data_IF_101193265232
#
_entry.id   IF_101193265232
#
_cell.length_a   1.000
_cell.length_b   1.000
_cell.length_c   1.000
_cell.angle_alpha   90.00
_cell.angle_beta   90.00
_cell.angle_gamma   90.00
#
_symmetry.space_group_name_H-M   'P 1'
#
loop_
_entity.id
_entity.type
_entity.pdbx_description
1 polymer ?
#
# COMPACT_ATOMS: atom_id res chain seq x y z
N UNK A 1 -0.68 22.27 22.20
CA UNK A 1 -0.10 21.88 20.91
C UNK A 1 1.38 22.79 20.17
N UNK A 2 2.05 22.24 20.91
CA UNK A 2 3.44 22.38 20.13
C UNK A 2 3.44 22.44 18.67
N UNK A 3 3.73 23.73 17.99
CA UNK A 3 3.67 23.89 16.22
C UNK A 3 5.16 23.53 16.14
N UNK A 4 5.30 24.07 14.30
CA UNK A 4 6.83 23.86 14.03
C UNK A 4 7.21 24.89 14.32
N UNK A 5 7.54 25.57 14.44
CA UNK A 5 7.92 27.14 15.31
C UNK A 5 8.57 26.95 16.89
N UNK A 6 8.00 25.48 17.07
CA UNK A 6 8.27 24.89 18.90
C UNK A 6 9.93 24.96 18.93
N UNK A 7 10.98 23.93 18.14
CA UNK A 7 11.87 24.14 17.86
C UNK A 7 12.67 25.19 17.43
N UNK A 8 13.91 25.33 17.48
CA UNK A 8 15.47 26.11 17.41
C UNK A 8 16.16 24.96 16.65
N UNK A 9 15.90 24.01 16.35
CA UNK A 9 16.57 22.87 16.01
C UNK A 9 16.01 22.71 14.00
N UNK A 10 16.64 22.34 13.63
CA UNK A 10 16.03 21.86 11.94
C UNK A 10 16.94 21.09 11.12
N UNK A 11 17.00 19.88 10.45
CA UNK A 11 15.38 19.73 10.70
C UNK A 11 15.21 18.72 12.15
N UNK A 12 13.97 18.93 12.89
CA UNK A 12 14.10 17.79 13.68
C UNK A 12 12.60 17.35 13.76
N UNK A 13 12.29 15.69 14.14
CA UNK A 13 11.01 15.37 14.22
C UNK A 13 10.12 15.90 15.07
N UNK A 14 9.29 15.47 15.36
CA UNK A 14 7.80 15.92 16.07
C UNK A 14 6.74 14.27 15.74
N UNK A 15 5.86 14.10 16.83
CA UNK A 15 4.84 13.09 16.84
C UNK A 15 3.75 14.15 15.46
N UNK A 16 3.19 13.12 15.08
CA UNK A 16 1.56 14.15 14.56
C UNK A 16 0.38 12.82 14.58
N UNK A 17 -0.64 13.67 14.93
CA UNK A 17 -2.04 12.91 14.26
C UNK A 17 -2.74 13.79 13.92
N UNK A 18 -3.62 13.49 13.02
CA UNK A 18 -4.84 14.13 12.42
C UNK A 18 -5.97 13.33 12.55
N UNK A 19 -7.08 13.93 13.41
CA UNK A 19 -8.44 13.55 13.25
C UNK A 19 -9.17 14.33 12.98
N UNK A 20 -10.32 14.00 11.83
CA UNK A 20 -11.03 14.21 11.18
C UNK A 20 -12.28 13.79 11.38
N UNK A 21 -12.99 14.69 12.07
CA UNK A 21 -14.53 14.44 12.64
C UNK A 21 -15.04 14.97 11.85
N UNK A 22 -16.21 14.19 11.26
CA UNK A 22 -17.20 14.31 10.11
C UNK A 22 -18.96 14.28 10.23
N UNK A 23 -19.83 14.69 10.45
CA UNK A 23 -20.82 15.24 10.24
C UNK A 23 -21.80 14.71 9.01
N UNK A 24 -22.28 14.37 8.45
CA UNK A 24 -23.30 14.52 7.55
C UNK A 24 -24.54 13.31 7.83
N UNK A 25 -25.79 14.16 7.10
CA UNK A 25 -27.17 13.09 6.42
C UNK A 25 -26.70 11.68 5.89
N UNK A 26 -26.10 11.96 5.18
CA UNK A 26 -26.02 11.07 3.99
C UNK A 26 -23.97 9.86 4.27
N UNK A 27 -23.51 10.45 5.50
CA UNK A 27 -22.38 9.84 5.86
C UNK A 27 -22.35 8.59 6.79
N UNK A 28 -21.51 7.38 6.37
CA UNK A 28 -21.86 5.99 6.53
C UNK A 28 -19.97 5.77 7.03
N UNK A 29 -19.86 4.96 7.74
CA UNK A 29 -18.96 3.94 8.09
C UNK A 29 -17.81 3.99 7.00
N UNK A 30 -18.68 3.15 6.00
CA UNK A 30 -18.12 2.44 4.35
C UNK A 30 -17.39 3.78 4.03
N UNK A 31 -17.46 5.33 3.95
CA UNK A 31 -16.77 6.22 3.44
C UNK A 31 -16.10 6.94 4.14
N UNK A 32 -15.46 6.37 5.46
CA UNK A 32 -14.50 6.96 6.53
C UNK A 32 -13.05 6.74 5.61
N UNK A 33 -12.53 5.63 5.02
CA UNK A 33 -11.81 5.41 4.46
C UNK A 33 -11.51 6.28 2.71
N UNK A 34 -12.23 6.32 2.37
CA UNK A 34 -12.21 7.05 1.02
C UNK A 34 -12.26 8.76 1.72
N UNK A 35 -12.80 9.25 2.82
CA UNK A 35 -12.47 10.63 2.59
C UNK A 35 -10.87 10.36 3.17
N UNK A 36 -10.23 9.43 4.27
CA UNK A 36 -9.24 9.57 4.88
C UNK A 36 -7.95 9.33 3.81
N UNK A 37 -8.22 8.67 2.21
CA UNK A 37 -7.21 8.69 1.24
C UNK A 37 -7.26 10.44 0.63
N UNK A 38 -8.16 10.99 0.89
CA UNK A 38 -8.06 12.24 -0.02
C UNK A 38 -7.32 13.14 1.08
N UNK A 39 -7.12 13.13 2.14
CA UNK A 39 -5.52 13.38 3.04
C UNK A 39 -4.43 13.65 2.59
N UNK A 40 -3.90 12.55 1.59
CA UNK A 40 -2.61 12.87 1.36
C UNK A 40 -2.73 13.88 0.13
N UNK A 41 -4.06 13.23 -0.69
CA UNK A 41 -3.79 14.61 -2.24
C UNK A 41 -4.45 15.98 -1.56
N UNK A 42 -4.70 16.26 -0.49
CA UNK A 42 -5.24 17.57 -0.24
C UNK A 42 -3.35 18.19 1.24
N UNK A 43 -2.84 17.26 1.26
CA UNK A 43 -2.00 17.98 2.15
C UNK A 43 -0.42 18.38 0.74
N UNK A 44 -0.29 17.14 -0.01
CA UNK A 44 0.41 17.05 -1.64
C UNK A 44 0.14 18.60 -2.13
N UNK A 45 -1.03 19.28 -2.04
CA UNK A 45 -1.28 20.31 -2.88
C UNK A 45 -1.26 21.39 -2.08
N UNK A 46 -0.65 21.42 -0.96
CA UNK A 46 0.18 22.50 -0.19
C UNK A 46 1.60 22.18 -0.59
N UNK A 47 2.09 23.38 -1.48
CA UNK A 47 3.63 24.00 -1.53
C UNK A 47 4.38 23.74 -0.51
N UNK A 48 5.69 23.23 -0.74
CA UNK A 48 6.42 22.47 0.61
C UNK A 48 5.94 21.93 1.50
N UNK A 49 4.89 21.01 1.46
CA UNK A 49 4.32 19.49 2.30
C UNK A 49 4.95 18.32 1.60
N UNK A 50 4.71 17.64 1.65
CA UNK A 50 4.85 16.36 1.63
C UNK A 50 4.21 15.31 2.42
N UNK A 51 3.46 14.47 1.90
CA UNK A 51 2.91 13.08 2.61
C UNK A 51 2.63 12.40 1.79
N UNK A 52 2.70 11.22 2.71
CA UNK A 52 3.03 9.44 2.09
C UNK A 52 2.94 9.27 3.02
N UNK A 53 2.10 7.23 2.25
CA UNK A 53 2.02 6.55 3.76
C UNK A 53 0.56 6.86 3.87
N UNK A 54 -0.25 5.98 5.09
CA UNK A 54 -1.43 5.36 5.24
C UNK A 54 -2.06 5.52 6.41
N UNK A 55 -2.82 5.82 7.56
CA UNK A 55 -3.12 5.19 8.42
C UNK A 55 -2.33 6.14 9.70
N UNK A 56 -1.57 4.93 10.27
CA UNK A 56 -0.90 5.56 11.24
C UNK A 56 0.61 5.04 10.94
N UNK A 57 1.13 4.99 9.50
CA UNK A 57 2.36 5.11 8.97
C UNK A 57 2.64 6.13 8.04
N UNK A 58 1.67 7.22 8.10
CA UNK A 58 1.52 8.19 7.60
C UNK A 58 3.03 8.81 8.14
N UNK A 59 3.88 9.46 6.98
CA UNK A 59 4.87 9.97 6.90
C UNK A 59 5.06 11.73 6.37
N UNK A 60 5.00 12.55 7.16
CA UNK A 60 4.65 14.12 6.37
C UNK A 60 6.34 14.58 6.60
N UNK A 61 6.63 15.72 5.76
CA UNK A 61 7.67 15.97 5.74
C UNK A 61 7.10 18.00 5.69
N UNK A 62 7.72 18.53 6.21
CA UNK A 62 7.71 20.57 5.63
C UNK A 62 8.75 20.71 5.27
N UNK A 63 9.08 21.73 4.16
CA UNK A 63 10.13 22.07 3.85
C UNK A 63 10.37 23.33 4.65
N UNK A 64 11.57 24.06 4.64
CA UNK A 64 12.62 25.17 5.20
C UNK A 64 11.50 26.64 4.36
N UNK A 65 11.40 26.62 3.24
CA UNK A 65 10.47 27.45 2.23
C UNK A 65 9.15 27.75 2.98
N UNK A 66 8.49 26.25 3.04
CA UNK A 66 7.08 26.72 3.15
C UNK A 66 7.46 27.46 5.00
N UNK A 67 7.93 26.94 5.37
CA UNK A 67 8.19 27.39 7.15
C UNK A 67 8.24 29.28 7.36
N UNK A 68 9.64 29.35 6.14
CA UNK A 68 9.80 30.67 6.17
C UNK A 68 8.82 31.28 5.56
N UNK A 69 8.04 31.24 5.07
CA UNK A 69 6.85 31.60 4.17
C UNK A 69 5.73 32.01 5.33
N UNK A 70 5.98 31.46 6.32
CA UNK A 70 4.97 31.44 7.55
C UNK A 70 4.17 30.69 7.60
N UNK A 71 4.08 29.01 6.81
CA UNK A 71 3.61 27.89 7.34
C UNK A 71 3.47 27.37 8.70
N UNK A 72 2.12 26.64 8.88
CA UNK A 72 2.29 26.72 10.35
C UNK A 72 1.12 24.78 10.60
N UNK A 73 1.37 24.34 11.59
CA UNK A 73 0.22 22.90 10.89
C UNK A 73 -1.19 23.38 11.47
N UNK A 74 -1.59 24.70 11.98
CA UNK A 74 -3.40 25.12 11.91
C UNK A 74 -3.33 25.10 10.03
N UNK A 75 -2.38 25.50 9.37
CA UNK A 75 -2.82 25.88 8.17
C UNK A 75 -3.04 24.48 7.17
N UNK A 76 -2.59 23.37 7.50
CA UNK A 76 -2.53 22.00 7.02
C UNK A 76 -4.35 21.54 7.37
N UNK A 77 -4.47 21.68 8.94
CA UNK A 77 -5.93 21.67 9.24
C UNK A 77 -6.74 22.72 8.47
N UNK A 78 -6.85 23.79 8.21
CA UNK A 78 -7.82 24.87 7.24
C UNK A 78 -7.54 24.24 6.15
N UNK A 79 -6.62 23.56 5.31
CA UNK A 79 -6.70 23.38 4.09
C UNK A 79 -7.94 21.56 3.96
N UNK A 80 -7.23 20.44 4.80
CA UNK A 80 -8.04 19.58 5.41
C UNK A 80 -9.98 19.99 5.42
N UNK A 81 -9.59 20.72 6.09
CA UNK A 81 -11.20 21.25 6.50
C UNK A 81 -12.16 21.78 5.48
N UNK A 82 -11.04 22.76 4.83
CA UNK A 82 -11.89 23.36 3.45
C UNK A 82 -12.16 22.47 2.45
N UNK A 83 -11.19 21.34 2.01
CA UNK A 83 -10.98 20.58 0.82
C UNK A 83 -12.15 18.99 1.40
N UNK A 84 -11.96 18.84 2.52
CA UNK A 84 -13.46 17.59 2.92
C UNK A 84 -14.56 18.33 2.63
N UNK A 85 -14.81 19.69 3.04
CA UNK A 85 -16.52 19.99 2.70
C UNK A 85 -16.74 20.50 1.27
N UNK A 86 -15.41 20.59 0.61
CA UNK A 86 -15.65 20.88 -0.87
C UNK A 86 -15.64 19.66 -1.85
N UNK A 87 -14.70 18.74 -1.62
CA UNK A 87 -14.97 17.57 -2.63
C UNK A 87 -16.28 16.30 -2.01
N UNK A 88 -16.55 16.52 -0.72
CA UNK A 88 -17.48 16.08 -0.25
C UNK A 88 -18.70 16.42 -0.24
N UNK A 89 -19.16 17.70 -0.71
CA UNK A 89 -20.39 18.18 -0.50
C UNK A 89 -21.79 17.99 0.18
N UNK A 90 -22.10 16.62 -0.98
CA UNK A 90 -23.02 15.65 -0.89
C UNK A 90 -23.12 15.05 0.70
N UNK A 91 -22.13 14.47 1.32
CA UNK A 91 -21.89 13.29 2.46
C UNK A 91 -21.65 13.99 3.92
N UNK A 92 -21.01 15.33 3.34
CA UNK A 92 -20.23 16.34 4.57
C UNK A 92 -20.93 17.98 4.50
N UNK A 93 -21.45 17.61 6.33
CA UNK A 93 -22.43 18.54 6.51
C UNK A 93 -21.41 19.70 7.20
N UNK A 94 -20.92 19.12 8.39
CA UNK A 94 -19.39 19.55 9.40
C UNK A 94 -18.82 18.65 9.38
N UNK A 95 -17.24 19.51 9.50
CA UNK A 95 -16.39 18.60 9.64
C UNK A 95 -15.28 19.52 10.56
N UNK A 96 -14.71 19.20 11.77
CA UNK A 96 -13.74 19.29 12.26
C UNK A 96 -12.70 18.52 12.44
N UNK A 97 -11.19 19.40 11.96
CA UNK A 97 -10.21 18.85 11.89
C UNK A 97 -9.31 19.53 13.50
N UNK A 98 -8.74 18.53 14.52
CA UNK A 98 -7.98 18.40 14.91
C UNK A 98 -6.72 17.88 14.84
N UNK A 99 -5.58 18.61 15.09
CA UNK A 99 -4.15 17.96 14.79
C UNK A 99 -3.28 18.14 16.56
N UNK A 100 -2.64 17.02 16.59
CA UNK A 100 -2.39 16.49 18.04
C UNK A 100 -0.77 16.30 17.77
N UNK A 101 0.49 17.25 18.61
CA UNK A 101 1.28 16.84 18.42
C UNK A 101 2.85 16.71 19.63
N UNK A 102 2.01 16.20 20.72
CA UNK A 102 1.87 15.72 22.05
C UNK A 102 2.31 14.55 22.53
N UNK A 103 3.28 13.66 22.40
CA UNK A 103 3.74 12.42 22.04
C UNK A 103 2.73 11.47 22.56
N UNK A 104 2.71 11.74 24.49
CA UNK A 104 2.02 10.80 25.35
C UNK A 104 0.33 10.80 24.17
N UNK A 105 -0.21 11.69 24.06
CA UNK A 105 -1.83 12.48 23.39
C UNK A 105 -1.56 11.38 21.82
N UNK A 106 -0.67 11.70 21.01
CA UNK A 106 -0.78 10.52 20.04
C UNK A 106 -0.79 9.73 19.84
N UNK A 107 0.23 8.67 21.40
CA UNK A 107 0.57 7.22 21.51
C UNK A 107 -1.06 6.43 21.93
N UNK A 108 -2.07 7.33 22.63
CA UNK A 108 -3.36 7.16 23.18
C UNK A 108 -4.04 7.33 22.13
N UNK A 109 -4.27 8.02 21.26
CA UNK A 109 -5.09 8.39 20.13
C UNK A 109 -4.50 7.53 19.21
N UNK A 110 -3.35 6.66 19.01
CA UNK A 110 -3.44 5.48 18.19
C UNK A 110 -3.64 4.13 18.99
N UNK A 111 -3.38 3.88 20.19
CA UNK A 111 -3.82 2.73 21.14
C UNK A 111 -5.67 2.62 21.15
N UNK A 112 -5.81 3.68 21.45
CA UNK A 112 -7.57 3.87 21.82
C UNK A 112 -8.62 4.13 20.94
N UNK A 113 -7.99 5.10 20.08
CA UNK A 113 -9.00 5.36 18.90
C UNK A 113 -8.47 4.48 17.19
N UNK A 114 -7.47 5.04 16.39
CA UNK A 114 -7.03 4.77 15.30
C UNK A 114 -6.93 3.16 15.03
N UNK A 115 -6.33 2.42 15.76
CA UNK A 115 -6.06 0.70 15.37
C UNK A 115 -7.59 0.37 15.87
N UNK A 116 -8.25 0.66 16.59
CA UNK A 116 -10.10 -0.23 16.88
C UNK A 116 -11.05 0.36 15.68
N UNK A 117 -10.50 1.44 14.69
CA UNK A 117 -10.79 1.77 13.17
C UNK A 117 -10.57 0.90 12.71
N UNK A 118 -9.35 1.15 12.57
CA UNK A 118 -8.57 0.28 11.18
C UNK A 118 -8.45 -1.47 11.27
N UNK A 119 -8.61 -1.97 12.70
CA UNK A 119 -8.98 -3.48 12.84
C UNK A 119 -10.59 -4.00 12.36
N UNK A 120 -11.20 -2.64 12.89
CA UNK A 120 -12.90 -3.04 12.10
C UNK A 120 -13.08 -2.65 10.69
N UNK A 121 -12.07 -2.13 9.83
CA UNK A 121 -12.11 -2.10 8.77
C UNK A 121 -11.64 -3.11 7.42
N UNK A 122 -10.70 -3.62 8.91
CA UNK A 122 -9.77 -4.67 7.50
C UNK A 122 -10.74 -6.25 8.02
N UNK A 123 -11.56 -6.14 9.19
CA UNK A 123 -12.46 -7.47 9.38
C UNK A 123 -13.84 -7.25 8.55
N UNK A 124 -13.66 -6.27 8.02
CA UNK A 124 -15.00 -6.36 6.08
C UNK A 124 -14.28 -6.99 5.71
N UNK A 125 -13.59 -6.94 5.55
CA UNK A 125 -12.71 -7.30 4.09
C UNK A 125 -12.05 -8.83 4.19
N UNK A 126 -11.93 -9.74 5.28
CA UNK A 126 -11.59 -11.02 5.46
C UNK A 126 -12.59 -11.64 4.59
N UNK A 127 -13.80 -11.66 4.64
CA UNK A 127 -15.23 -12.31 4.33
C UNK A 127 -14.81 -12.44 2.81
N UNK A 128 -14.41 -11.45 1.92
CA UNK A 128 -14.23 -11.30 0.76
C UNK A 128 -13.34 -12.37 0.17
N UNK A 129 -13.20 -12.74 -1.18
CA UNK A 129 -12.27 -13.51 -2.18
C UNK A 129 -12.57 -13.29 -3.04
N UNK A 130 -11.50 -13.60 -4.24
CA UNK A 130 -11.37 -12.89 -5.55
C UNK A 130 -12.74 -13.49 -6.11
N UNK A 131 -13.24 -14.97 -6.07
CA UNK A 131 -13.67 -15.68 -6.69
C UNK A 131 -15.10 -15.56 -6.03
N UNK A 132 -15.35 -14.58 -4.92
CA UNK A 132 -16.87 -14.66 -4.60
C UNK A 132 -17.34 -13.21 -4.96
N UNK A 133 -16.86 -12.54 -5.61
CA UNK A 133 -17.05 -11.25 -6.35
C UNK A 133 -17.26 -11.94 -8.06
N UNK A 134 -18.32 -10.23 -8.80
CA UNK A 134 -18.07 -10.63 -10.25
C UNK A 134 -17.72 -9.32 -10.80
N UNK A 135 -17.52 -8.70 -9.97
CA UNK A 135 -16.67 -7.48 -10.00
C UNK A 135 -15.60 -6.84 -9.51
N UNK A 136 -14.62 -6.32 -10.25
CA UNK A 136 -13.22 -5.83 -9.89
C UNK A 136 -13.24 -4.14 -9.88
N UNK A 137 -12.20 -3.25 -9.55
CA UNK A 137 -12.12 -2.15 -9.20
C UNK A 137 -11.04 -1.49 -9.82
N UNK A 138 -11.08 -0.52 -11.04
CA UNK A 138 -9.82 0.02 -11.21
C UNK A 138 -9.58 1.44 -10.71
N UNK A 139 -8.24 1.73 -10.46
CA UNK A 139 -8.45 2.72 -9.92
C UNK A 139 -6.99 3.62 -10.70
N UNK A 140 -7.70 5.19 -10.96
CA UNK A 140 -6.55 6.11 -11.48
C UNK A 140 -5.86 7.51 -11.28
N UNK A 141 -6.34 7.38 -9.58
CA UNK A 141 -5.91 8.83 -8.89
C UNK A 141 -4.25 8.76 -9.00
N UNK A 142 -3.58 7.79 -9.27
CA UNK A 142 -2.06 8.11 -8.94
C UNK A 142 -2.06 8.74 -10.83
N UNK A 143 -2.34 8.44 -11.87
CA UNK A 143 -2.11 9.31 -13.30
C UNK A 143 -1.68 10.58 -12.90
N UNK A 144 -1.92 11.54 -11.64
CA UNK A 144 -1.20 12.36 -11.83
C UNK A 144 0.68 12.68 -11.77
N UNK A 145 1.31 11.57 -11.52
CA UNK A 145 2.43 11.32 -11.93
C UNK A 145 3.11 10.05 -12.44
N UNK A 146 2.10 9.10 -12.80
CA UNK A 146 2.42 7.98 -13.34
C UNK A 146 1.34 7.63 -14.81
N UNK A 147 1.19 8.35 -15.66
CA UNK A 147 0.12 8.52 -16.43
C UNK A 147 -0.55 7.60 -16.72
N UNK A 148 0.30 6.31 -16.99
CA UNK A 148 0.19 5.01 -17.71
C UNK A 148 -0.28 3.80 -16.77
N UNK A 149 -0.29 4.57 -15.60
CA UNK A 149 -0.24 3.58 -14.39
C UNK A 149 -1.87 3.39 -14.24
N UNK A 150 -2.59 2.16 -13.88
CA UNK A 150 -3.77 1.97 -13.33
C UNK A 150 -4.12 0.84 -12.48
N UNK A 151 -3.87 1.02 -11.10
CA UNK A 151 -4.73 -0.04 -10.11
C UNK A 151 -5.68 -1.13 -10.37
N UNK A 152 -5.58 -2.25 -10.58
CA UNK A 152 -6.91 -3.12 -10.12
C UNK A 152 -6.85 -3.15 -8.70
N UNK A 153 -7.97 -3.13 -8.27
CA UNK A 153 -8.07 -3.52 -7.28
C UNK A 153 -9.32 -4.88 -6.75
N UNK A 154 -8.89 -5.76 -6.05
CA UNK A 154 -9.57 -6.94 -5.67
C UNK A 154 -9.79 -7.03 -4.41
N UNK A 155 -10.90 -8.42 -3.67
CA UNK A 155 -10.66 -8.63 -2.62
C UNK A 155 -9.39 -8.43 -1.84
N UNK A 156 -8.68 -9.69 -2.31
CA UNK A 156 -7.65 -10.34 -1.98
C UNK A 156 -6.26 -9.33 -2.61
N UNK A 157 -6.52 -8.51 -3.51
CA UNK A 157 -5.37 -7.53 -4.17
C UNK A 157 -5.23 -5.85 -3.95
N UNK A 158 -5.54 -5.22 -2.42
CA UNK A 158 -5.51 -4.10 -1.86
C UNK A 158 -4.83 -3.32 -3.25
N UNK A 159 -5.00 -2.37 -3.38
CA UNK A 159 -4.33 -0.99 -4.09
C UNK A 159 -2.61 -0.79 -3.66
N UNK A 160 -2.27 -0.51 -4.37
CA UNK A 160 -0.73 -0.98 -4.04
C UNK A 160 -0.13 0.63 -2.49
N UNK A 161 -1.31 1.25 -2.63
CA UNK A 161 -0.45 2.68 -1.63
C UNK A 161 -1.56 1.97 -0.32
N UNK A 162 -1.92 0.54 0.09
CA UNK A 162 -2.18 0.23 1.09
C UNK A 162 -3.66 0.74 1.46
N UNK A 163 -4.07 2.20 0.91
CA UNK A 163 -5.38 3.45 1.41
C UNK A 163 -6.69 2.61 0.57
N UNK A 164 -6.85 1.49 -0.73
CA UNK A 164 -8.07 1.65 -0.95
C UNK A 164 -8.18 0.28 -1.27
N UNK A 165 -8.70 -0.56 -0.25
CA UNK A 165 -9.50 -2.27 -0.22
C UNK A 165 -10.65 -1.85 -1.96
N UNK A 166 -11.02 -2.82 -2.38
CA UNK A 166 -12.50 -3.13 -2.94
C UNK A 166 -13.49 -2.37 -2.65
N UNK A 167 -13.48 -2.80 -1.14
CA UNK A 167 -14.93 -1.96 -0.71
C UNK A 167 -15.06 -0.28 -0.55
N UNK A 168 -13.34 0.03 -0.09
CA UNK A 168 -12.93 1.45 -0.68
C UNK A 168 -13.18 2.06 -2.10
N UNK A 169 -12.90 1.65 -2.76
CA UNK A 169 -13.19 1.49 -4.18
C UNK A 169 -14.76 1.51 -4.61
N UNK A 170 -15.14 0.21 -4.14
CA UNK A 170 -16.65 0.55 -4.48
C UNK A 170 -17.53 1.73 -4.05
N UNK A 171 -16.87 2.11 -2.80
CA UNK A 171 -17.87 3.46 -2.10
C UNK A 171 -17.46 4.91 -2.74
N UNK A 172 -15.96 4.79 -3.07
CA UNK A 172 -15.67 5.69 -3.95
C UNK A 172 -16.67 5.53 -5.20
N UNK A 173 -16.45 4.72 -5.93
CA UNK A 173 -17.37 4.79 -7.36
C UNK A 173 -19.47 5.45 -6.81
N UNK A 174 -19.40 5.11 -5.90
CA UNK A 174 -20.95 5.23 -5.36
C UNK A 174 -21.32 6.95 -4.69
N UNK A 175 -19.95 7.29 -4.37
CA UNK A 175 -19.42 8.94 -3.81
C UNK A 175 -19.64 9.64 -5.39
N UNK A 176 -18.96 9.28 -5.96
CA UNK A 176 -18.57 10.04 -7.61
C UNK A 176 -19.08 9.16 -8.92
N UNK A 177 -19.81 8.45 -9.42
CA UNK A 177 -19.75 8.52 -10.70
C UNK A 177 -18.62 8.18 -11.60
N UNK A 178 -18.38 9.41 -11.78
CA UNK A 178 -17.11 10.10 -12.78
C UNK A 178 -15.54 10.15 -12.22
N UNK A 179 -15.76 10.05 -10.68
CA UNK A 179 -14.35 9.55 -10.43
C UNK A 179 -13.43 8.58 -10.41
N UNK A 180 -12.37 8.67 -9.80
CA UNK A 180 -11.36 7.61 -10.59
C UNK A 180 -11.24 6.19 -10.18
N UNK A 181 -11.90 5.72 -9.24
CA UNK A 181 -12.63 4.40 -8.84
C UNK A 181 -13.70 4.27 -10.50
N UNK A 182 -13.45 2.85 -11.01
CA UNK A 182 -14.59 2.49 -12.09
C UNK A 182 -15.05 0.50 -12.03
N UNK A 183 -16.21 0.37 -12.10
CA UNK A 183 -16.14 -1.17 -12.25
C UNK A 183 -15.73 -1.99 -13.43
N UNK A 184 -15.26 -2.94 -13.01
CA UNK A 184 -14.31 -3.97 -14.13
C UNK A 184 -15.05 -5.12 -13.63
N UNK A 185 -15.91 -5.24 -15.15
CA UNK A 185 -16.74 -6.86 -14.85
C UNK A 185 -15.55 -7.85 -14.99
N UNK A 186 -16.07 -9.11 -13.95
CA UNK A 186 -14.65 -10.07 -14.05
C UNK A 186 -14.71 -10.99 -14.90
N UNK A 187 -15.23 -10.40 -16.53
CA UNK A 187 -15.54 -11.69 -17.43
C UNK A 187 -14.50 -11.72 -18.43
N UNK A 188 -14.45 -12.81 -18.98
CA UNK A 188 -13.77 -12.92 -20.25
C UNK A 188 -12.15 -13.68 -19.72
N UNK A 189 -12.55 -15.01 -18.54
CA UNK A 189 -11.33 -15.48 -17.98
C UNK A 189 -10.48 -15.95 -18.98
N UNK A 190 -9.16 -15.57 -19.55
CA UNK A 190 -8.21 -16.23 -19.97
C UNK A 190 -7.05 -17.49 -19.90
N UNK A 191 -6.51 -16.63 -18.26
CA UNK A 191 -5.72 -18.01 -17.30
C UNK A 191 -6.58 -17.35 -15.80
N UNK A 192 -7.08 -18.42 -15.46
CA UNK A 192 -7.31 -18.22 -13.63
C UNK A 192 -6.18 -18.05 -12.82
N UNK A 193 -5.23 -18.85 -13.18
CA UNK A 193 -4.24 -18.99 -12.20
C UNK A 193 -3.27 -17.96 -12.43
N UNK A 194 -3.03 -16.95 -13.29
CA UNK A 194 -2.49 -16.08 -13.36
C UNK A 194 -3.16 -14.71 -12.93
N UNK A 195 -4.36 -14.90 -13.22
CA UNK A 195 -5.63 -14.08 -13.04
C UNK A 195 -5.40 -13.24 -14.39
N UNK A 196 -5.58 -13.16 -15.62
CA UNK A 196 -5.69 -13.22 -16.36
C UNK A 196 -7.29 -12.69 -17.07
N UNK A 197 -7.77 -11.42 -17.43
CA UNK A 197 -9.49 -11.37 -17.79
C UNK A 197 -9.11 -10.49 -18.79
N UNK A 198 -10.29 -10.68 -20.06
CA UNK A 198 -10.23 -9.71 -21.43
C UNK A 198 -10.78 -8.52 -20.27
N UNK A 199 -11.76 -8.49 -19.71
CA UNK A 199 -12.45 -7.11 -19.67
C UNK A 199 -11.23 -6.42 -18.80
N UNK A 200 -10.73 -6.94 -18.21
CA UNK A 200 -9.70 -6.12 -16.96
C UNK A 200 -8.60 -5.68 -17.75
N UNK A 201 -7.89 -6.50 -18.76
CA UNK A 201 -6.81 -6.02 -20.00
C UNK A 201 -7.48 -4.95 -20.66
N UNK A 202 -8.63 -5.00 -21.18
CA UNK A 202 -9.39 -3.88 -22.13
C UNK A 202 -9.42 -2.70 -21.18
N UNK A 203 -10.01 -2.89 -20.26
CA UNK A 203 -10.25 -1.44 -19.07
C UNK A 203 -8.76 -0.85 -18.37
N UNK A 204 -7.69 -1.77 -18.58
CA UNK A 204 -6.38 -0.87 -18.41
C UNK A 204 -5.68 -0.21 -19.71
N UNK A 205 -5.91 -1.10 -21.06
CA UNK A 205 -5.31 -0.62 -22.14
C UNK A 205 -6.22 1.21 -22.37
N UNK A 206 -7.68 0.77 -22.39
CA UNK A 206 -8.34 2.26 -22.51
C UNK A 206 -7.77 3.24 -21.18
N UNK A 207 -7.59 3.05 -20.00
CA UNK A 207 -7.06 3.86 -19.11
C UNK A 207 -6.15 4.06 -18.95
N UNK A 208 -5.27 3.37 -19.71
CA UNK A 208 -3.58 3.88 -19.86
C UNK A 208 -3.43 4.33 -20.87
N UNK A 209 -4.32 4.70 -21.63
CA UNK A 209 -4.23 5.36 -23.45
C UNK A 209 -3.68 4.58 -24.25
N UNK A 210 -3.84 3.31 -24.32
CA UNK A 210 -3.10 1.91 -24.91
C UNK A 210 -1.73 1.95 -24.46
N UNK A 211 -0.86 2.27 -23.56
CA UNK A 211 0.32 1.62 -23.00
C UNK A 211 0.50 0.86 -22.49
N UNK A 212 -0.64 -0.09 -22.22
CA UNK A 212 -0.49 -1.32 -21.18
C UNK A 212 -1.80 -2.35 -21.57
N UNK A 213 -1.23 -3.64 -22.76
CA UNK A 213 -2.18 -4.22 -22.98
C UNK A 213 -3.05 -5.46 -22.84
N UNK A 214 -1.91 -5.57 -21.33
CA UNK A 214 -2.15 -7.02 -20.97
C UNK A 214 -1.56 -6.83 -19.35
N UNK A 215 -2.54 -7.55 -18.28
CA UNK A 215 -1.87 -7.65 -16.88
C UNK A 215 -2.38 -9.28 -16.26
N UNK A 216 -1.54 -9.55 -15.84
CA UNK A 216 -1.47 -10.62 -14.84
C UNK A 216 -1.60 -10.42 -13.24
N UNK A 217 -3.18 -10.34 -12.34
CA UNK A 217 -3.16 -10.19 -11.52
C UNK A 217 -2.62 -10.79 -10.24
N UNK A 218 -1.64 -12.11 -11.03
CA UNK A 218 -1.11 -13.13 -9.73
C UNK A 218 0.16 -13.70 -9.82
N UNK A 219 0.62 -12.64 -10.89
CA UNK A 219 2.02 -12.93 -11.30
C UNK A 219 2.84 -12.04 -11.54
N UNK A 220 4.47 -11.73 -10.85
CA UNK A 220 4.96 -10.72 -11.37
C UNK A 220 5.61 -10.87 -12.41
N UNK A 221 6.29 -12.34 -12.76
CA UNK A 221 7.08 -12.49 -13.55
C UNK A 221 6.72 -12.13 -15.17
N UNK A 222 4.70 -12.40 -15.60
CA UNK A 222 4.27 -12.21 -16.88
C UNK A 222 3.45 -11.04 -16.74
N UNK A 223 3.37 -10.27 -17.47
CA UNK A 223 2.76 -9.01 -17.53
C UNK A 223 1.69 -8.88 -16.24
N UNK A 224 2.87 -8.48 -15.18
CA UNK A 224 2.71 -7.89 -14.32
C UNK A 224 1.91 -6.38 -14.66
N UNK A 225 1.26 -6.33 -13.17
CA UNK A 225 0.41 -4.65 -13.27
C UNK A 225 1.69 -3.74 -12.74
N UNK A 226 1.36 -2.64 -13.21
CA UNK A 226 2.60 -1.55 -13.54
C UNK A 226 2.19 -0.80 -11.93
N UNK A 227 3.40 -0.26 -11.23
CA UNK A 227 3.46 0.69 -10.34
C UNK A 227 3.29 1.85 -10.83
N UNK A 228 2.82 2.52 -9.45
CA UNK A 228 2.77 4.46 -9.61
C UNK A 228 4.10 5.12 -8.98
N UNK A 229 4.04 4.87 -7.48
CA UNK A 229 5.17 5.89 -6.56
C UNK A 229 4.92 5.42 -5.33
N UNK A 230 3.56 5.13 -4.69
CA UNK A 230 3.41 5.38 -3.16
C UNK A 230 3.08 4.17 -2.82
N UNK A 231 3.13 3.35 -3.51
CA UNK A 231 3.48 2.04 -2.68
C UNK A 231 4.62 2.08 -1.63
N UNK A 232 3.61 1.41 -0.26
CA UNK A 232 4.89 1.11 0.48
C UNK A 232 5.85 0.02 0.79
N UNK A 233 5.69 -0.90 -0.35
CA UNK A 233 6.54 -2.08 0.12
C UNK A 233 6.95 -2.39 -1.84
N UNK A 234 8.27 -3.00 -1.89
CA UNK A 234 8.49 -3.40 -3.17
C UNK A 234 8.91 -4.75 -3.07
N UNK A 235 8.25 -5.65 -3.88
CA UNK A 235 8.84 -7.17 -3.85
C UNK A 235 9.91 -7.06 -5.22
N UNK A 236 10.91 -7.77 -4.97
CA UNK A 236 12.08 -7.83 -6.63
C UNK A 236 12.33 -9.41 -6.31
N UNK A 237 12.87 -9.98 -7.13
CA UNK A 237 12.96 -11.21 -7.60
C UNK A 237 14.63 -11.39 -7.22
N UNK A 238 14.96 -12.72 -6.63
CA UNK A 238 15.92 -12.44 -6.26
C UNK A 238 16.63 -13.78 -6.12
N UNK A 239 16.97 -14.44 -7.98
CA UNK A 239 17.36 -15.68 -8.78
C UNK A 239 18.08 -16.57 -7.87
N UNK A 240 18.74 -16.48 -7.46
CA UNK A 240 19.58 -17.06 -6.49
C UNK A 240 19.28 -18.24 -5.52
N UNK A 241 18.01 -17.19 -4.82
CA UNK A 241 17.32 -17.86 -3.53
C UNK A 241 15.82 -18.34 -3.96
N UNK A 242 15.91 -18.86 -5.27
CA UNK A 242 14.22 -19.28 -5.99
C UNK A 242 13.32 -18.69 -5.31
N UNK A 243 13.45 -17.08 -5.44
CA UNK A 243 12.40 -16.51 -4.56
C UNK A 243 12.83 -15.08 -4.74
N UNK A 244 11.86 -14.61 -3.75
CA UNK A 244 11.50 -12.47 -3.74
C UNK A 244 12.76 -12.24 -2.54
N UNK A 245 12.60 -11.12 -2.62
CA UNK A 245 13.11 -10.02 -1.29
C UNK A 245 11.81 -9.03 -1.60
N UNK A 246 11.49 -8.69 -0.30
CA UNK A 246 10.43 -7.37 0.00
C UNK A 246 10.97 -6.46 1.17
N UNK A 247 11.06 -4.99 0.73
CA UNK A 247 11.62 -3.69 1.52
C UNK A 247 10.61 -2.90 1.37
N UNK A 248 10.20 -2.44 2.86
CA UNK A 248 9.65 -1.24 2.83
C UNK A 248 10.15 -0.23 2.58
N UNK A 249 9.21 0.98 2.49
CA UNK A 249 9.76 2.44 2.71
C UNK A 249 10.62 3.11 3.17
N UNK A 250 10.28 2.80 4.38
CA UNK A 250 10.77 3.23 6.00
C UNK A 250 12.76 2.51 6.05
N UNK A 251 12.84 1.58 5.30
CA UNK A 251 14.25 0.73 5.48
C UNK A 251 15.14 1.48 4.39
N UNK A 252 16.40 1.97 5.36
CA UNK A 252 17.25 2.84 5.08
C UNK A 252 18.43 2.29 3.89
N UNK A 253 18.91 1.07 4.11
CA UNK A 253 19.76 0.53 4.03
C UNK A 253 19.69 -0.70 3.18
N UNK A 254 20.60 -1.22 2.33
CA UNK A 254 20.58 -2.11 1.29
C UNK A 254 20.44 -3.64 1.39
N UNK A 255 19.23 -3.80 0.38
CA UNK A 255 18.85 -5.65 0.56
C UNK A 255 19.77 -6.52 -0.10
N UNK A 256 19.41 -7.86 0.10
CA UNK A 256 20.32 -8.65 -0.74
C UNK A 256 19.97 -8.82 -1.97
N UNK A 257 19.51 -7.78 -2.72
CA UNK A 257 19.69 -7.59 -4.10
C UNK A 257 20.70 -6.46 -4.45
N UNK A 258 21.46 -6.04 -3.72
CA UNK A 258 22.32 -5.29 -3.86
C UNK A 258 21.81 -3.89 -4.05
N UNK A 259 20.75 -3.54 -3.61
CA UNK A 259 19.98 -2.33 -4.27
C UNK A 259 19.37 -1.58 -2.92
N UNK A 260 18.73 -0.57 -2.13
CA UNK A 260 18.06 0.42 -1.61
C UNK A 260 16.77 0.03 -2.23
N UNK A 261 16.03 0.34 -1.04
CA UNK A 261 14.34 0.78 -1.37
C UNK A 261 13.98 1.90 -2.53
N UNK A 262 15.07 2.99 -2.35
CA UNK A 262 15.03 4.10 -3.36
C UNK A 262 15.35 3.60 -4.66
N UNK A 263 16.51 3.17 -4.84
CA UNK A 263 16.87 2.77 -6.61
C UNK A 263 16.20 1.46 -6.75
N UNK A 264 15.43 0.46 -6.17
CA UNK A 264 13.96 -0.36 -6.55
C UNK A 264 12.93 0.27 -6.73
N UNK A 265 12.58 1.41 -6.31
CA UNK A 265 11.87 2.54 -6.23
C UNK A 265 11.76 3.15 -7.72
N UNK A 266 12.80 3.04 -8.14
CA UNK A 266 13.08 3.68 -9.26
C UNK A 266 13.04 3.26 -10.80
N UNK A 267 13.20 1.95 -10.49
CA UNK A 267 13.42 0.49 -11.79
C UNK A 267 11.89 -0.05 -11.55
N UNK A 268 11.00 -0.07 -10.68
CA UNK A 268 9.53 -0.38 -10.32
C UNK A 268 8.39 0.67 -10.79
N UNK A 269 8.61 1.95 -10.25
CA UNK A 269 7.86 2.79 -10.78
C UNK A 269 7.22 3.08 -11.61
N UNK A 270 6.73 4.47 -11.79
CA UNK A 270 6.37 5.35 -13.22
C UNK A 270 5.34 5.10 -14.18
N UNK A 271 4.68 3.91 -13.73
CA UNK A 271 3.57 3.56 -14.86
C UNK A 271 4.11 1.99 -15.68
N UNK A 272 5.35 1.76 -15.41
CA UNK A 272 6.17 0.58 -16.72
C UNK A 272 5.60 -0.79 -15.82
N UNK A 273 5.51 -1.85 -17.39
CA UNK A 273 5.49 -3.30 -16.80
C UNK A 273 7.13 -3.69 -16.28
N UNK A 274 7.32 -3.72 -15.40
CA UNK A 274 8.25 -4.28 -14.68
C UNK A 274 8.72 -6.12 -14.16
N UNK A 275 8.63 -6.88 -15.48
CA UNK A 275 8.55 -8.40 -14.91
C UNK A 275 9.77 -8.69 -14.10
N UNK A 276 9.38 -9.59 -12.55
CA UNK A 276 10.26 -9.52 -11.67
C UNK A 276 10.39 -8.45 -10.57
N UNK A 277 9.75 -7.17 -10.66
CA UNK A 277 9.45 -6.29 -9.67
C UNK A 277 7.80 -5.71 -9.84
N UNK A 278 7.41 -5.81 -8.52
CA UNK A 278 6.51 -4.99 -8.08
C UNK A 278 6.24 -4.06 -7.05
N UNK A 279 5.58 -3.02 -6.86
CA UNK A 279 5.15 -2.03 -5.63
C UNK A 279 4.09 -2.54 -5.40
N UNK A 280 3.62 -3.16 -3.85
CA UNK A 280 2.72 -2.99 -3.66
C UNK A 280 2.23 -2.31 -1.93
N UNK A 281 1.29 -2.47 -1.09
CA UNK A 281 0.78 -2.46 -0.11
C UNK A 281 1.52 -3.73 1.24
N UNK A 282 1.07 -2.88 2.50
CA UNK A 282 2.00 -4.62 3.59
C UNK A 282 0.75 -4.86 4.00
N UNK A 283 -0.41 -4.67 3.32
CA UNK A 283 -1.64 -6.13 3.49
C UNK A 283 -1.13 -6.96 2.83
N UNK A 284 -1.03 -6.48 1.45
CA UNK A 284 -1.04 -7.60 0.12
C UNK A 284 0.21 -8.86 0.39
N UNK A 285 0.59 -8.73 1.36
CA UNK A 285 2.10 -9.78 1.58
C UNK A 285 1.48 -11.10 2.71
N UNK A 286 -0.14 -10.37 3.37
CA UNK A 286 -0.27 -12.09 3.97
C UNK A 286 -1.80 -12.45 2.94
N UNK A 287 -2.07 -12.18 1.79
CA UNK A 287 -2.87 -12.09 0.67
C UNK A 287 -2.62 -13.94 0.26
N UNK A 288 -3.40 -14.61 -0.28
CA UNK A 288 -3.50 -15.63 -0.88
C UNK A 288 -3.29 -15.80 -2.36
N UNK A 289 -3.42 -14.95 -2.49
CA UNK A 289 -3.55 -14.27 -4.03
C UNK A 289 -1.95 -13.68 -4.38
N UNK A 290 -1.62 -13.75 -2.99
CA UNK A 290 0.21 -12.69 -3.65
C UNK A 290 0.71 -13.42 -4.13
N UNK A 291 1.44 -13.26 -5.47
CA UNK A 291 2.40 -14.23 -6.67
C UNK A 291 1.78 -15.56 -6.35
N UNK A 292 0.47 -16.18 -6.52
CA UNK A 292 -0.02 -16.83 -6.33
C UNK A 292 0.27 -18.18 -7.59
N UNK A 293 0.58 -17.64 -8.87
CA UNK A 293 1.07 -17.73 -10.17
C UNK A 293 2.72 -18.44 -9.90
N UNK A 294 3.68 -17.82 -9.28
CA UNK A 294 4.76 -18.54 -8.60
C UNK A 294 5.02 -19.49 -7.46
N UNK A 295 3.44 -19.61 -7.04
CA UNK A 295 4.00 -20.38 -5.61
C UNK A 295 3.55 -19.58 -4.41
N UNK A 296 3.35 -18.39 -4.45
CA UNK A 296 2.82 -17.43 -3.46
C UNK A 296 3.67 -17.37 -2.30
N UNK A 297 3.13 -17.03 -1.06
CA UNK A 297 3.77 -16.42 0.18
C UNK A 297 5.17 -17.69 0.36
N UNK A 298 5.79 -18.72 -0.06
CA UNK A 298 6.64 -19.40 0.17
C UNK A 298 7.86 -18.73 -0.98
N UNK A 299 7.79 -17.99 -1.50
CA UNK A 299 8.58 -17.48 -2.29
C UNK A 299 9.57 -16.17 -1.86
N UNK A 300 9.20 -15.98 -0.54
CA UNK A 300 9.78 -14.53 0.41
C UNK A 300 10.37 -15.23 1.31
N UNK A 301 11.75 -14.59 0.64
CA UNK A 301 13.01 -15.08 1.48
C UNK A 301 13.44 -14.02 2.18
N UNK A 302 13.17 -13.11 2.10
CA UNK A 302 14.04 -11.99 3.16
C UNK A 302 12.94 -10.58 2.96
N UNK A 303 13.07 -10.16 4.40
CA UNK A 303 12.62 -9.05 4.90
C UNK A 303 12.85 -7.81 5.92
N UNK A 304 13.09 -6.86 6.19
CA UNK A 304 12.94 -6.08 7.12
C UNK A 304 12.54 -6.50 8.07
N UNK A 305 13.06 -6.62 9.62
CA UNK A 305 12.68 -6.93 10.80
C UNK A 305 11.50 -6.14 11.04
N UNK A 306 11.28 -4.96 10.86
CA UNK A 306 10.28 -4.22 11.47
C UNK A 306 9.02 -4.87 10.45
N UNK A 307 9.17 -5.15 9.09
CA UNK A 307 8.06 -5.64 7.75
C UNK A 307 7.64 -6.93 8.75
N UNK A 308 8.86 -7.71 9.40
CA UNK A 308 8.43 -8.98 9.54
C UNK A 308 7.38 -9.11 10.88
N UNK A 309 7.80 -8.55 11.92
CA UNK A 309 7.35 -7.66 12.98
C UNK A 309 5.55 -7.38 12.81
N UNK A 310 5.06 -6.82 11.50
CA UNK A 310 4.49 -6.03 11.27
C UNK A 310 3.20 -6.78 10.73
N UNK A 311 3.61 -8.07 9.78
CA UNK A 311 2.73 -9.02 8.87
C UNK A 311 3.33 -10.13 9.80
N UNK A 312 3.24 -10.68 10.77
CA UNK A 312 3.93 -11.42 11.28
C UNK A 312 2.63 -12.45 11.06
N UNK A 313 1.47 -11.80 12.45
CA UNK A 313 0.01 -12.45 12.22
C UNK A 313 -0.53 -13.37 11.37
N UNK A 314 -0.27 -12.18 10.05
CA UNK A 314 -1.67 -12.64 8.78
C UNK A 314 -0.90 -13.15 7.85
N UNK A 315 0.91 -13.06 8.10
CA UNK A 315 1.57 -14.45 7.18
C UNK A 315 1.47 -15.36 7.54
N UNK A 316 1.86 -15.59 8.89
CA UNK A 316 1.97 -17.41 9.30
C UNK A 316 0.49 -17.75 9.68
N UNK A 317 -0.51 -17.33 9.56
CA UNK A 317 -1.85 -17.55 9.68
C UNK A 317 -1.85 -18.02 8.02
N UNK A 318 -1.79 -17.18 6.70
CA UNK A 318 -1.57 -17.77 5.64
C UNK A 318 -0.80 -18.65 5.05
N UNK A 319 0.14 -18.66 5.76
CA UNK A 319 1.07 -19.52 5.33
C UNK A 319 0.76 -21.17 5.86
N UNK A 320 0.23 -20.80 7.48
CA UNK A 320 -0.35 -22.12 8.04
C UNK A 320 -1.63 -22.50 7.16
N UNK A 321 -2.16 -21.98 6.41
CA UNK A 321 -3.46 -22.53 5.99
C UNK A 321 -2.81 -23.09 4.54
N UNK A 322 -2.03 -22.26 3.74
CA UNK A 322 -1.82 -22.61 2.39
C UNK A 322 -0.67 -23.71 2.61
N UNK A 323 0.44 -23.92 3.16
CA UNK A 323 1.54 -24.59 3.50
C UNK A 323 1.53 -25.98 4.71
N UNK A 324 0.75 -25.50 5.92
CA UNK A 324 1.12 -26.21 6.96
C UNK A 324 2.68 -25.84 7.73
N UNK A 325 2.30 -24.37 7.45
CA UNK A 325 3.78 -24.03 7.79
C UNK A 325 3.42 -22.78 9.23
N UNK A 326 3.57 -23.64 10.50
CA UNK A 326 2.93 -22.45 11.85
C UNK A 326 4.17 -21.32 11.71
N UNK A 327 4.98 -21.04 11.52
CA UNK A 327 5.91 -20.12 12.09
C UNK A 327 7.08 -19.64 10.69
N UNK A 328 6.29 -19.36 9.64
CA UNK A 328 6.95 -19.48 8.37
C UNK A 328 8.01 -18.07 8.19
N UNK A 329 7.18 -16.90 9.01
CA UNK A 329 8.29 -15.67 9.21
C UNK A 329 9.14 -15.95 9.75
N UNK A 330 9.57 -17.04 10.65
CA UNK A 330 11.04 -17.37 11.34
C UNK A 330 11.95 -18.23 10.24
N UNK A 331 11.23 -18.09 8.78
CA UNK A 331 11.94 -19.13 8.12
C UNK A 331 12.95 -17.97 7.09
N UNK A 332 12.05 -17.11 7.11
CA UNK A 332 12.28 -15.88 5.79
C UNK A 332 14.02 -14.73 6.45
N UNK A 333 14.21 -14.72 5.70
CA UNK A 333 16.14 -13.82 6.14
C UNK A 333 15.67 -12.52 6.71
N UNK A 334 16.62 -11.76 7.43
CA UNK A 334 16.74 -10.20 8.12
C UNK A 334 17.61 -9.95 8.25
N UNK A 335 17.25 -8.32 8.06
CA UNK A 335 18.90 -7.19 8.11
C UNK A 335 19.74 -7.87 9.53
N UNK A 336 19.14 -8.47 10.74
CA UNK A 336 19.13 -8.52 11.72
C UNK A 336 20.04 -10.14 12.04
N UNK A 337 20.26 -11.62 10.56
CA UNK A 337 20.64 -12.01 10.55
C UNK A 337 22.18 -11.73 9.26
N UNK A 338 21.40 -11.41 7.86
CA UNK A 338 22.17 -11.37 6.92
C UNK A 338 21.58 -10.29 6.04
N UNK A 339 22.11 -9.60 5.10
CA UNK A 339 21.94 -8.37 4.12
C UNK A 339 22.98 -9.01 2.71
N UNK A 340 23.90 -9.63 2.85
CA UNK A 340 24.53 -10.50 1.46
C UNK A 340 24.05 -11.73 0.71
N UNK A 341 23.57 -11.55 -0.09
CA UNK A 341 23.35 -12.57 -1.15
C UNK A 341 24.08 -14.32 -0.51
N UNK A 342 24.99 -14.17 -0.77
CA UNK A 342 25.70 -15.58 -0.37
C UNK A 342 25.09 -16.29 1.08
N UNK A 343 24.92 -15.11 2.41
CA UNK A 343 24.88 -15.25 3.72
C UNK A 343 23.26 -15.62 3.86
N UNK A 344 22.44 -15.19 2.79
CA UNK A 344 21.00 -15.20 3.06
C UNK A 344 20.53 -16.94 2.36
N UNK A 345 21.92 -16.82 1.63
CA UNK A 345 21.27 -18.49 1.01
C UNK A 345 21.52 -19.32 2.37
N UNK A 346 22.68 -19.46 2.82
CA UNK A 346 23.40 -20.51 4.40
C UNK A 346 22.12 -20.18 5.06
N UNK A 347 21.54 -19.07 5.53
CA UNK A 347 20.32 -19.30 6.11
C UNK A 347 18.90 -19.87 6.39
N UNK A 348 19.01 -19.80 4.56
CA UNK A 348 17.52 -20.30 4.08
C UNK A 348 17.99 -22.03 4.09
N UNK A 349 18.67 -22.20 3.21
CA UNK A 349 19.10 -23.26 3.63
C UNK A 349 19.16 -24.36 4.81
N UNK A 350 19.77 -23.75 6.14
CA UNK A 350 19.66 -23.98 7.47
C UNK A 350 18.43 -24.03 7.69
N UNK A 351 17.33 -23.10 7.14
CA UNK A 351 15.63 -23.58 7.84
C UNK A 351 15.22 -24.62 6.71
N UNK A 352 15.51 -24.94 5.69
CA UNK A 352 15.05 -25.81 4.77
C UNK A 352 13.89 -25.17 4.04
N UNK A 353 14.45 -23.79 3.87
CA UNK A 353 13.12 -22.89 3.28
C UNK A 353 11.96 -23.54 1.80
N UNK A 354 10.91 -23.52 2.04
CA UNK A 354 10.34 -24.05 1.15
C UNK A 354 10.11 -23.55 -0.12
N UNK A 355 10.80 -22.46 -0.49
CA UNK A 355 11.30 -21.86 -1.85
C UNK A 355 12.58 -22.79 -2.54
N UNK A 356 13.02 -23.48 -1.88
CA UNK A 356 14.47 -24.72 -2.68
C UNK A 356 13.53 -25.76 -3.50
N UNK A 357 12.21 -25.92 -3.11
CA UNK A 357 11.66 -27.20 -3.28
C UNK A 357 10.23 -26.87 -4.30
N UNK A 358 10.36 -25.81 -4.62
CA UNK A 358 9.51 -24.98 -5.50
C UNK A 358 10.27 -24.54 -7.09
N UNK A 359 9.32 -25.27 -8.36
CA UNK A 359 9.86 -24.62 -9.65
C UNK A 359 11.01 -23.81 -9.32
N UNK A 360 11.85 -23.45 -10.46
CA UNK A 360 12.63 -22.14 -11.07
C UNK A 360 11.96 -21.69 -11.00
N UNK A 361 12.11 -19.77 -10.10
CA UNK A 361 10.92 -19.11 -10.73
C UNK A 361 11.05 -18.40 -12.54
N UNK A 362 12.65 -18.66 -12.54
CA UNK A 362 12.79 -18.17 -14.40
C UNK A 362 13.53 -19.24 -14.36
#
# INVERSE_FOLDING_TARGET
>A
VPDIDSSDESPFRMPFAIVVDVAGKSMEEDFEPVLERRIHYFMNYIEGVMHIGQRNIAWIRVGKEAYDKGLRIKDIGKVVYAKMKAEFDTVVDKCQVTIYTEQEKVEQLEKDLALAKYNARDDRLATLIDENVDTFYSCTLCQSFAPAHVCIVTPERLGLCGAVSWLDAKATKELDPTGACQPVPKEGVEDEEKGIWSEVSKTVDEASQGAVSRVSLYSIMEDPMTSCGCFECICGIMPEANGVVIVNREYGDVTPVGMTFGDLASMTGGGVQTPGFMGHGRHFIGSKKFMSAEGGLARIVWMPKELKDDVRDRLDEAAKELYDIDNFTDMVCDETIATESEAVLEFLESKGHPAFTLDPIM
#
